data_IF_333237921227
#
_entry.id   IF_333237921227
#
_cell.length_a   1.000
_cell.length_b   1.000
_cell.length_c   1.000
_cell.angle_alpha   90.00
_cell.angle_beta   90.00
_cell.angle_gamma   90.00
#
_symmetry.space_group_name_H-M   'P 1'
#
loop_
_entity.id
_entity.type
_entity.pdbx_description
1 polymer ?
#
# COMPACT_ATOMS: atom_id res chain seq x y z
N UNK A 1 12.14 12.53 14.35
CA UNK A 1 11.36 13.53 13.87
C UNK A 1 10.33 12.34 13.12
N UNK A 2 9.11 13.03 12.58
CA UNK A 2 8.21 12.15 12.26
C UNK A 2 7.95 12.42 10.66
N UNK A 3 8.41 11.78 9.77
CA UNK A 3 8.34 11.73 8.57
C UNK A 3 7.58 12.32 7.24
N UNK A 4 6.25 12.20 8.08
CA UNK A 4 4.73 12.74 8.23
C UNK A 4 4.35 13.19 9.04
N UNK A 5 3.84 15.16 8.33
CA UNK A 5 3.08 15.33 9.49
C UNK A 5 2.10 14.80 10.39
N UNK A 6 1.67 15.13 11.52
CA UNK A 6 0.92 14.62 12.62
C UNK A 6 -0.39 15.18 12.21
N UNK A 7 -0.69 16.54 11.53
CA UNK A 7 -1.76 16.86 11.05
C UNK A 7 -2.64 16.16 9.65
N UNK A 8 -1.93 14.95 8.87
CA UNK A 8 -1.62 14.59 7.96
C UNK A 8 -3.29 13.97 7.99
N UNK A 9 -4.36 13.59 6.64
CA UNK A 9 -5.59 13.14 6.66
C UNK A 9 -5.19 11.62 5.79
N UNK A 10 -3.93 11.89 5.02
CA UNK A 10 -3.64 11.56 3.81
C UNK A 10 -2.76 11.01 3.37
N UNK A 11 -2.04 9.58 2.92
CA UNK A 11 -0.43 9.65 2.37
C UNK A 11 -0.57 8.67 0.69
N UNK A 12 0.49 9.76 0.11
CA UNK A 12 0.98 8.63 -1.40
C UNK A 12 1.75 7.88 -0.81
N UNK A 13 1.72 6.21 -0.84
CA UNK A 13 2.06 5.50 -0.86
C UNK A 13 2.42 4.96 -2.18
N UNK A 14 3.63 4.79 -2.67
CA UNK A 14 4.51 4.64 -3.89
C UNK A 14 5.01 2.69 -3.45
N UNK A 15 4.74 1.95 -3.98
CA UNK A 15 5.37 0.55 -3.42
C UNK A 15 6.08 0.07 -4.78
N UNK A 16 6.91 -0.95 -4.08
CA UNK A 16 7.97 -1.99 -5.60
C UNK A 16 7.61 -2.85 -4.54
N UNK A 17 7.28 -3.69 -6.01
CA UNK A 17 6.93 -5.28 -5.07
C UNK A 17 7.48 -6.27 -6.85
N UNK A 18 7.90 -7.43 -5.56
CA UNK A 18 8.45 -8.46 -7.10
C UNK A 18 8.16 -9.58 -5.62
N UNK A 19 7.80 -10.60 -7.24
CA UNK A 19 6.86 -11.90 -6.46
C UNK A 19 7.12 -12.84 -7.72
N UNK A 20 7.25 -14.14 -7.32
CA UNK A 20 7.53 -15.45 -8.33
C UNK A 20 6.33 -16.05 -8.86
N UNK A 21 4.92 -15.47 -8.28
CA UNK A 21 3.35 -15.78 -8.71
C UNK A 21 3.14 -14.50 -9.38
N UNK A 22 2.18 -15.00 -10.58
CA UNK A 22 1.19 -14.28 -11.19
C UNK A 22 0.07 -14.10 -10.71
N UNK A 23 -0.55 -13.02 -11.26
CA UNK A 23 -2.16 -12.36 -10.63
C UNK A 23 -2.14 -12.49 -9.16
N UNK A 24 -1.33 -11.67 -8.67
CA UNK A 24 -2.01 -10.76 -7.48
C UNK A 24 -2.19 -9.92 -7.14
N UNK A 25 -2.83 -9.43 -6.07
CA UNK A 25 -3.15 -8.20 -5.70
C UNK A 25 -2.69 -7.46 -4.10
N UNK A 26 -1.85 -6.44 -4.24
CA UNK A 26 -2.24 -6.08 -2.77
C UNK A 26 -3.08 -4.64 -3.08
N UNK A 27 -3.81 -4.22 -1.69
CA UNK A 27 -4.55 -3.54 -1.51
C UNK A 27 -4.69 -2.87 -0.01
N UNK A 28 -4.40 -1.63 0.04
CA UNK A 28 -4.17 -0.63 1.08
C UNK A 28 -5.42 -0.05 1.95
N UNK A 29 -5.50 -0.02 3.29
CA UNK A 29 -6.42 0.94 3.62
C UNK A 29 -6.08 1.26 5.06
N UNK A 30 -6.63 2.14 5.43
CA UNK A 30 -6.81 2.69 6.94
C UNK A 30 -6.80 1.70 8.12
N UNK A 31 -6.51 1.40 9.19
CA UNK A 31 -6.19 0.71 10.28
C UNK A 31 -7.95 0.90 10.71
N UNK A 32 -8.42 -0.27 11.35
CA UNK A 32 -9.58 -0.26 11.99
C UNK A 32 -11.12 -0.17 11.08
N UNK A 33 -10.47 0.19 9.59
CA UNK A 33 -11.80 0.28 8.97
C UNK A 33 -11.99 -1.24 8.18
N UNK A 34 -12.04 -2.18 8.61
CA UNK A 34 -12.58 -3.46 7.94
C UNK A 34 -13.42 -3.34 6.58
N UNK A 35 -14.77 -2.39 6.65
CA UNK A 35 -15.02 -2.26 5.25
C UNK A 35 -14.59 -1.94 4.49
N UNK A 36 -13.48 -0.52 4.70
CA UNK A 36 -12.82 0.09 3.54
C UNK A 36 -11.68 -0.93 2.97
N UNK A 37 -12.15 -1.29 1.80
CA UNK A 37 -10.80 -0.90 1.11
C UNK A 37 -10.21 0.13 -0.01
N UNK A 38 -9.34 1.22 0.59
CA UNK A 38 -9.53 2.83 -0.03
C UNK A 38 -9.00 2.44 -1.19
N UNK A 39 -8.41 1.94 -1.89
CA UNK A 39 -7.65 1.61 -3.00
C UNK A 39 -7.22 0.33 -3.62
N UNK A 40 -8.11 -0.17 -5.07
CA UNK A 40 -7.06 -0.99 -5.59
C UNK A 40 -5.60 -0.74 -5.61
N UNK A 41 -4.60 -1.81 -4.79
CA UNK A 41 -3.28 -1.83 -4.77
C UNK A 41 -2.32 -1.94 -6.13
N UNK A 42 -1.60 -2.97 -5.98
CA UNK A 42 -0.48 -3.04 -7.29
C UNK A 42 -1.16 -4.73 -7.49
N UNK A 43 -1.29 -4.96 -9.03
CA UNK A 43 -1.34 -6.11 -9.57
C UNK A 43 -0.29 -6.62 -10.05
N UNK A 44 0.12 -8.22 -10.68
CA UNK A 44 1.10 -7.77 -11.24
C UNK A 44 0.31 -9.34 -12.59
N UNK A 45 1.08 -9.34 -13.61
CA UNK A 45 0.00 -9.84 -14.55
C UNK A 45 0.89 -11.52 -15.34
N UNK A 46 2.38 -10.90 -14.34
CA UNK A 46 3.15 -12.24 -14.78
C UNK A 46 4.09 -12.00 -13.70
N UNK A 47 4.79 -13.79 -13.49
CA UNK A 47 6.05 -13.80 -12.17
C UNK A 47 7.14 -13.12 -12.98
N UNK A 48 7.69 -13.13 -11.97
CA UNK A 48 9.53 -12.44 -11.48
C UNK A 48 9.37 -11.17 -12.67
N UNK A 49 8.35 -10.16 -12.07
CA UNK A 49 8.28 -9.05 -13.09
C UNK A 49 8.26 -7.56 -11.96
N UNK A 50 8.77 -6.95 -12.25
CA UNK A 50 8.98 -5.60 -11.16
C UNK A 50 7.72 -4.66 -11.76
N UNK A 51 7.39 -4.36 -10.75
CA UNK A 51 6.33 -3.61 -10.37
C UNK A 51 5.83 -2.13 -9.26
N UNK A 52 5.73 -0.85 -10.25
CA UNK A 52 5.85 0.18 -9.29
C UNK A 52 4.14 0.68 -9.63
N UNK A 53 3.50 1.19 -8.42
CA UNK A 53 1.99 1.67 -8.37
C UNK A 53 1.94 2.64 -7.37
N UNK A 54 1.28 3.42 -7.25
CA UNK A 54 1.22 4.58 -6.15
C UNK A 54 -0.31 4.59 -6.08
N UNK A 55 -0.62 4.81 -4.66
CA UNK A 55 -1.58 4.43 -3.79
C UNK A 55 -2.24 5.73 -3.16
N UNK A 56 -3.46 6.40 -3.06
CA UNK A 56 -3.45 7.21 -1.59
C UNK A 56 -4.34 6.85 -0.67
N UNK A 57 -3.80 6.83 0.53
CA UNK A 57 -4.58 6.08 1.23
C UNK A 57 -4.79 7.02 2.70
N UNK A 58 -6.24 7.11 2.87
CA UNK A 58 -6.44 8.05 4.32
C UNK A 58 -5.80 7.01 5.70
N UNK A 59 -5.74 8.56 6.41
CA UNK A 59 -4.95 8.16 7.97
C UNK A 59 -5.90 7.88 8.64
N UNK A 60 -6.10 7.13 9.76
CA UNK A 60 -6.78 7.18 10.55
C UNK A 60 -6.38 7.90 11.88
N UNK A 61 -6.57 7.93 13.22
CA UNK A 61 -6.08 8.50 14.83
C UNK A 61 -5.13 7.75 14.81
N UNK A 62 -4.72 6.40 14.88
CA UNK A 62 -3.28 5.52 15.09
C UNK A 62 -2.33 5.97 13.89
N UNK A 63 -2.82 6.52 12.79
CA UNK A 63 -1.78 6.58 12.25
C UNK A 63 -1.48 5.04 11.08
N UNK A 64 -1.90 4.12 11.56
CA UNK A 64 -1.30 2.96 11.10
C UNK A 64 -2.39 2.70 9.53
N UNK A 65 -1.76 2.10 8.40
CA UNK A 65 -2.55 1.78 7.14
C UNK A 65 -2.08 -0.10 7.45
N UNK A 66 -2.86 -0.77 6.83
CA UNK A 66 -2.75 -2.06 6.82
C UNK A 66 -2.97 -2.40 5.16
N UNK A 67 -2.56 -3.72 5.02
CA UNK A 67 -2.24 -3.64 3.57
C UNK A 67 -2.91 -5.44 3.81
N UNK A 68 -3.68 -5.68 2.47
CA UNK A 68 -4.38 -7.33 2.03
C UNK A 68 -3.17 -7.98 1.33
N UNK A 69 -2.83 -8.59 1.20
CA UNK A 69 -2.06 -9.08 -0.12
C UNK A 69 -2.97 -10.71 -0.40
N UNK A 70 -3.66 -10.77 -1.66
CA UNK A 70 -4.40 -12.32 -1.71
C UNK A 70 -3.63 -13.03 -1.96
N UNK A 71 -2.11 -13.48 -2.05
CA UNK A 71 -1.30 -14.39 -2.22
C UNK A 71 -0.01 -14.53 -1.09
N UNK A 72 0.34 -15.25 -0.79
CA UNK A 72 1.12 -15.21 0.38
C UNK A 72 2.70 -15.53 -0.19
N UNK A 73 2.75 -16.01 -1.35
CA UNK A 73 4.61 -16.11 -1.77
C UNK A 73 4.55 -14.66 -2.63
N UNK A 74 4.85 -13.48 -1.42
CA UNK A 74 5.82 -12.43 -2.27
C UNK A 74 7.21 -12.64 -1.79
N UNK A 75 8.46 -12.18 -2.65
CA UNK A 75 9.68 -11.89 -2.38
C UNK A 75 9.70 -10.47 -1.24
N UNK A 76 9.86 -9.99 -1.97
CA UNK A 76 9.67 -8.16 -1.37
C UNK A 76 8.68 -7.24 -1.79
N UNK A 77 8.50 -6.62 -0.68
CA UNK A 77 7.53 -5.51 -0.92
C UNK A 77 8.06 -4.30 0.18
N UNK A 78 8.44 -3.39 -0.85
CA UNK A 78 9.62 -2.18 -0.75
C UNK A 78 7.91 -0.80 -0.84
N UNK A 79 7.69 -0.06 0.77
CA UNK A 79 6.99 0.87 0.63
C UNK A 79 7.53 2.17 0.75
N UNK A 80 6.91 3.15 -0.15
CA UNK A 80 7.54 4.67 0.29
C UNK A 80 6.55 5.61 0.27
N UNK A 81 6.76 6.28 1.91
CA UNK A 81 5.54 7.57 1.70
C UNK A 81 5.82 9.04 0.76
N UNK A 82 5.82 9.57 -0.35
CA UNK A 82 6.29 10.38 -1.25
C UNK A 82 5.73 11.65 -0.92
N UNK A 83 4.56 11.70 -0.56
CA UNK A 83 4.07 13.12 -0.62
C UNK A 83 2.69 12.71 0.94
N UNK A 84 2.08 13.63 1.51
CA UNK A 84 1.09 13.50 1.92
C UNK A 84 -0.47 14.88 2.32
N UNK A 85 -1.20 14.58 2.83
CA UNK A 85 -2.42 15.91 2.43
C UNK A 85 -3.05 16.35 3.93
N UNK A 86 -3.35 17.59 4.21
CA UNK A 86 -4.02 17.86 5.45
C UNK A 86 -5.30 18.08 5.24
#
# INVERSE_FOLDING_TARGET
SHIVSEKATAVLIVGHLQGNGADWHIRFRKKGNVNDINHDGMETVRANIERHRSSIVALDTDRVIEYKVDDKAWDTLDLAVRAWWF
#
